data_IF_639240235813
#
_entry.id   IF_639240235813
#
_cell.length_a   1.000
_cell.length_b   1.000
_cell.length_c   1.000
_cell.angle_alpha   90.00
_cell.angle_beta   90.00
_cell.angle_gamma   90.00
#
_symmetry.space_group_name_H-M   'P 1'
#
loop_
_entity.id
_entity.type
_entity.pdbx_description
1 polymer ?
#
# COMPACT_ATOMS: atom_id res chain seq x y z
N UNK A 1 -16.08 23.16 -2.77
CA UNK A 1 -15.42 21.90 -2.97
C UNK A 1 -14.27 21.14 -1.89
N UNK A 2 -15.00 20.13 -1.75
CA UNK A 2 -14.04 18.98 -0.62
C UNK A 2 -12.74 18.26 -1.23
N UNK A 3 -12.00 18.52 -1.05
CA UNK A 3 -10.56 17.28 -1.51
C UNK A 3 -9.75 16.88 -0.16
N UNK A 4 -9.65 16.11 0.20
CA UNK A 4 -8.90 15.79 1.35
C UNK A 4 -8.79 14.18 1.43
N UNK A 5 -7.27 14.15 2.14
CA UNK A 5 -7.02 12.73 2.53
C UNK A 5 -7.10 12.66 3.84
N UNK A 6 -8.10 11.68 4.10
CA UNK A 6 -8.45 11.07 5.62
C UNK A 6 -7.32 9.90 6.02
N UNK A 7 -6.46 9.66 6.90
CA UNK A 7 -5.08 8.78 6.32
C UNK A 7 -6.08 7.85 8.08
N UNK A 8 -5.73 6.60 8.03
CA UNK A 8 -6.10 5.77 9.01
C UNK A 8 -4.90 5.04 9.42
N UNK A 9 -5.22 4.46 10.82
CA UNK A 9 -3.93 3.68 11.32
C UNK A 9 -3.97 2.33 10.28
N UNK A 10 -3.45 1.69 10.23
CA UNK A 10 -3.21 0.50 9.37
C UNK A 10 -1.91 -0.11 9.53
N UNK A 11 -1.16 -0.19 11.29
CA UNK A 11 -0.49 -1.03 11.20
C UNK A 11 0.73 -0.80 10.31
N UNK A 12 1.69 -1.82 10.20
CA UNK A 12 2.43 -1.86 8.93
C UNK A 12 2.24 -1.14 7.37
N UNK A 13 0.55 -1.18 7.00
CA UNK A 13 0.60 -1.24 5.70
C UNK A 13 -0.50 0.05 5.54
N UNK A 14 -1.53 0.33 4.90
CA UNK A 14 -2.40 1.24 4.37
C UNK A 14 -3.58 1.54 4.14
N UNK A 15 -4.30 2.75 4.87
CA UNK A 15 -5.71 2.69 4.71
C UNK A 15 -6.12 3.88 4.24
N UNK A 16 -6.63 4.41 3.25
CA UNK A 16 -6.44 5.89 3.28
C UNK A 16 -7.97 6.18 2.63
N UNK A 17 -8.65 7.23 2.81
CA UNK A 17 -9.91 7.36 2.10
C UNK A 17 -9.51 9.23 1.54
N UNK A 18 -10.05 8.91 0.41
CA UNK A 18 -9.77 10.65 -0.17
C UNK A 18 -11.46 10.56 -0.35
N UNK A 19 -11.84 12.47 0.16
CA UNK A 19 -12.96 12.54 0.00
C UNK A 19 -13.10 14.15 -1.00
N UNK A 20 -13.67 14.09 -1.78
CA UNK A 20 -14.01 14.85 -3.56
C UNK A 20 -15.26 15.08 -3.36
N UNK A 21 -15.60 16.29 -3.97
CA UNK A 21 -16.95 17.06 -4.76
C UNK A 21 -17.07 17.64 -3.73
N UNK A 22 -18.55 17.99 -3.59
CA UNK A 22 -19.32 19.35 -2.36
C UNK A 22 -20.08 18.41 -1.49
N UNK A 23 -20.24 19.64 -0.62
CA UNK A 23 -21.36 19.19 0.56
C UNK A 23 -22.02 18.82 0.20
N UNK A 24 -22.76 19.50 -0.84
CA UNK A 24 -24.58 18.40 -1.01
C UNK A 24 -24.19 17.46 -1.95
N UNK A 25 -23.46 16.72 -2.23
CA UNK A 25 -22.59 15.81 -3.21
C UNK A 25 -21.10 15.42 -2.95
N UNK A 26 -21.32 14.59 -2.26
CA UNK A 26 -19.72 14.08 -1.66
C UNK A 26 -19.39 12.62 -1.95
N UNK A 27 -18.55 12.73 -2.37
CA UNK A 27 -17.85 11.24 -2.94
C UNK A 27 -17.05 10.77 -2.04
N UNK A 28 -16.66 9.72 -2.58
CA UNK A 28 -15.37 8.79 -1.50
C UNK A 28 -14.71 7.97 -2.85
N UNK A 29 -13.34 8.08 -2.32
CA UNK A 29 -12.42 6.74 -3.02
C UNK A 29 -12.06 5.98 -1.93
N UNK A 30 -11.90 4.73 -1.59
CA UNK A 30 -11.27 3.88 -0.20
C UNK A 30 -9.80 3.24 -0.89
N UNK A 31 -8.63 3.77 -0.51
CA UNK A 31 -7.35 3.46 -1.41
C UNK A 31 -7.21 2.06 0.03
N UNK A 32 -6.45 1.12 -0.11
CA UNK A 32 -5.99 0.29 0.88
C UNK A 32 -7.08 0.06 1.83
N UNK A 33 -6.79 -1.42 2.27
CA UNK A 33 -7.48 -1.68 3.73
C UNK A 33 -6.70 -2.06 4.97
N UNK A 34 -5.35 -2.26 4.96
CA UNK A 34 -4.26 -2.36 5.54
C UNK A 34 -4.21 -4.04 6.04
N UNK A 35 -3.56 -4.55 6.78
CA UNK A 35 -3.57 -6.01 7.26
C UNK A 35 -4.41 -5.96 7.54
N UNK A 36 -4.64 -7.25 8.42
CA UNK A 36 -5.52 -8.15 9.39
C UNK A 36 -5.91 -7.18 10.44
N UNK A 37 -6.91 -7.11 10.99
CA UNK A 37 -6.93 -6.42 12.47
C UNK A 37 -7.35 -5.02 11.75
N UNK A 38 -7.48 -4.29 10.87
CA UNK A 38 -7.08 -2.83 10.62
C UNK A 38 -8.96 -2.57 10.18
N UNK A 39 -9.62 -3.48 9.16
CA UNK A 39 -11.21 -3.28 9.11
C UNK A 39 -11.75 -2.34 10.74
N UNK A 40 -12.26 -3.67 11.13
CA UNK A 40 -12.96 -3.51 12.39
C UNK A 40 -12.67 -2.39 13.33
N UNK A 41 -11.55 -2.38 13.68
CA UNK A 41 -10.87 -1.19 14.81
C UNK A 41 -10.65 0.21 14.55
N UNK A 42 -10.14 0.20 13.05
CA UNK A 42 -10.13 1.59 12.07
C UNK A 42 -10.75 2.41 11.20
N UNK A 43 -10.85 0.68 9.89
CA UNK A 43 -11.91 1.42 9.16
C UNK A 43 -13.17 1.68 9.31
N UNK A 44 -13.72 0.50 9.59
CA UNK A 44 -15.35 0.33 9.56
C UNK A 44 -15.62 1.70 10.73
N UNK A 45 -15.35 2.11 11.55
CA UNK A 45 -15.93 2.92 12.46
C UNK A 45 -15.63 4.16 11.86
N UNK A 46 -14.88 4.38 10.68
CA UNK A 46 -14.73 5.75 10.11
C UNK A 46 -15.52 5.91 9.04
N UNK A 47 -16.05 4.71 8.52
CA UNK A 47 -16.97 4.29 7.65
C UNK A 47 -18.36 4.93 8.12
N UNK A 48 -18.63 4.06 9.29
CA UNK A 48 -19.43 4.71 10.02
C UNK A 48 -19.67 6.02 10.29
N UNK A 49 -19.33 6.99 10.97
CA UNK A 49 -18.78 8.31 11.27
C UNK A 49 -19.08 8.84 9.95
N UNK A 50 -18.56 8.59 8.65
CA UNK A 50 -18.70 9.18 7.24
C UNK A 50 -20.38 9.49 7.02
N UNK A 51 -20.54 7.95 7.24
CA UNK A 51 -22.34 7.83 7.10
C UNK A 51 -22.64 8.48 7.62
N UNK A 52 -22.90 8.56 8.79
CA UNK A 52 -23.42 9.81 9.90
C UNK A 52 -23.43 11.29 9.81
N UNK A 53 -21.83 11.77 9.51
CA UNK A 53 -21.60 12.73 8.68
C UNK A 53 -22.47 13.14 7.43
N UNK A 54 -22.73 12.29 6.56
CA UNK A 54 -23.96 12.35 5.51
C UNK A 54 -24.84 12.68 5.65
N UNK A 55 -25.39 12.33 6.95
CA UNK A 55 -26.97 12.50 7.25
C UNK A 55 -27.65 10.99 6.69
N UNK A 56 -26.65 9.80 6.19
CA UNK A 56 -27.45 8.52 5.81
C UNK A 56 -27.94 7.47 6.65
N UNK A 57 -29.56 7.41 6.60
CA UNK A 57 -30.04 6.32 7.69
C UNK A 57 -29.57 5.19 7.60
N UNK A 58 -30.46 3.97 8.32
CA UNK A 58 -29.98 2.71 8.43
C UNK A 58 -30.34 2.07 7.16
N UNK A 59 -31.04 2.61 6.67
CA UNK A 59 -31.52 2.14 5.43
C UNK A 59 -30.76 2.45 3.84
N UNK A 60 -30.15 3.28 4.43
CA UNK A 60 -29.03 4.02 3.20
C UNK A 60 -27.39 3.54 3.71
N UNK A 61 -26.90 2.77 2.68
CA UNK A 61 -25.88 2.31 2.13
C UNK A 61 -24.95 3.86 1.90
N UNK A 62 -23.52 3.79 2.58
CA UNK A 62 -22.48 4.86 2.12
C UNK A 62 -21.91 4.59 0.62
N UNK A 63 -22.53 5.61 -0.24
CA UNK A 63 -21.78 5.29 -1.47
C UNK A 63 -20.58 5.42 -1.49
N UNK A 64 -19.72 4.48 -2.59
CA UNK A 64 -18.25 4.64 -2.22
C UNK A 64 -17.72 4.63 -3.98
N UNK A 65 -17.50 5.40 -4.43
CA UNK A 65 -17.33 5.66 -5.90
C UNK A 65 -16.41 4.55 -6.91
N UNK A 66 -15.13 4.71 -5.41
CA UNK A 66 -14.39 3.95 -5.80
C UNK A 66 -13.52 3.43 -4.68
N UNK A 67 -13.43 1.88 -5.05
CA UNK A 67 -12.19 1.25 -4.07
C UNK A 67 -11.01 0.48 -4.86
N UNK A 68 -10.10 1.04 -4.39
CA UNK A 68 -8.81 0.62 -4.99
C UNK A 68 -7.90 0.11 -4.25
N UNK A 69 -7.18 -1.59 -4.88
CA UNK A 69 -6.04 -1.59 -3.95
C UNK A 69 -5.03 -1.18 -4.89
N UNK A 70 -3.69 -0.78 -4.04
CA UNK A 70 -2.20 -0.70 -4.53
C UNK A 70 -1.53 -1.72 -5.34
N UNK A 71 -1.58 -2.68 -4.63
CA UNK A 71 -0.87 -3.71 -5.22
C UNK A 71 -1.99 -5.24 -4.22
N UNK A 72 -0.93 -6.43 -4.40
CA UNK A 72 -1.60 -7.37 -3.86
C UNK A 72 -1.14 -7.73 -2.33
N UNK A 73 -0.18 -7.42 -1.77
CA UNK A 73 0.13 -7.62 -0.41
C UNK A 73 -0.39 -7.49 0.97
N UNK A 74 -0.49 -8.35 1.94
CA UNK A 74 -1.53 -8.44 2.97
C UNK A 74 -1.82 -7.28 3.74
N UNK A 75 -0.57 -6.26 3.90
CA UNK A 75 -0.63 -5.46 4.28
C UNK A 75 -1.23 -4.11 3.63
N UNK A 76 -1.95 -4.16 2.82
CA UNK A 76 -2.77 -3.38 1.56
C UNK A 76 -4.28 -3.78 1.18
N UNK A 77 -4.49 -5.37 0.96
CA UNK A 77 -5.44 -6.13 0.77
C UNK A 77 -6.12 -6.49 1.39
N UNK A 78 -5.85 -6.83 2.86
CA UNK A 78 -6.77 -7.96 3.87
C UNK A 78 -7.50 -6.82 4.33
N UNK A 79 -7.56 -5.83 4.40
CA UNK A 79 -8.47 -5.20 5.35
C UNK A 79 -9.77 -4.57 4.24
N UNK A 80 -9.30 -4.73 3.13
CA UNK A 80 -10.60 -4.70 2.21
C UNK A 80 -11.65 -6.01 1.81
N UNK A 81 -10.72 -7.37 1.88
CA UNK A 81 -11.09 -8.35 2.46
C UNK A 81 -11.92 -8.50 3.43
N UNK A 82 -11.53 -8.37 4.35
CA UNK A 82 -12.50 -8.39 5.59
C UNK A 82 -13.82 -7.16 5.70
N UNK A 83 -13.94 -6.53 4.97
CA UNK A 83 -14.98 -5.12 4.64
C UNK A 83 -15.72 -6.09 3.35
N UNK A 84 -15.51 -6.67 2.29
CA UNK A 84 -16.27 -7.27 1.25
C UNK A 84 -16.65 -8.03 1.87
N UNK A 85 -16.13 -9.32 2.81
CA UNK A 85 -16.94 -10.09 2.93
C UNK A 85 -18.17 -9.79 4.21
N UNK A 86 -17.91 -8.71 5.12
CA UNK A 86 -18.96 -8.13 5.80
C UNK A 86 -19.94 -7.71 5.29
N UNK A 87 -19.62 -6.80 4.03
CA UNK A 87 -21.01 -6.30 3.18
C UNK A 87 -21.56 -7.83 2.21
N UNK A 88 -21.00 -8.43 2.06
CA UNK A 88 -21.68 -10.24 1.33
C UNK A 88 -22.65 -10.94 2.13
N UNK A 89 -22.19 -10.81 3.38
CA UNK A 89 -22.96 -11.40 4.60
C UNK A 89 -23.72 -10.76 5.16
N UNK A 90 -24.16 -9.25 5.14
CA UNK A 90 -25.30 -8.32 5.48
C UNK A 90 -26.44 -9.42 5.35
N UNK A 91 -27.18 -9.57 6.46
CA UNK A 91 -28.81 -9.88 6.29
C UNK A 91 -29.80 -8.81 5.55
N UNK A 92 -29.11 -7.69 6.06
CA UNK A 92 -30.63 -6.31 5.36
C UNK A 92 -29.11 -5.21 4.75
N UNK A 93 -30.01 -4.07 4.82
CA UNK A 93 -28.52 -3.03 4.31
C UNK A 93 -27.30 -3.07 4.32
N UNK A 94 -26.56 -3.35 3.66
CA UNK A 94 -25.08 -3.23 3.93
C UNK A 94 -24.54 -1.75 4.36
N UNK A 95 -23.15 -1.77 4.92
CA UNK A 95 -22.72 -0.32 5.48
C UNK A 95 -22.57 0.31 4.58
N UNK A 96 -21.91 -0.45 2.95
CA UNK A 96 -21.37 1.07 2.14
C UNK A 96 -21.82 0.22 0.79
N UNK A 97 -22.20 0.79 -0.63
CA UNK A 97 -22.43 0.33 -1.96
C UNK A 97 -21.01 0.93 -2.73
N UNK A 98 -19.91 -0.22 -2.95
CA UNK A 98 -19.02 0.08 -3.97
C UNK A 98 -19.77 0.57 -5.24
N UNK A 99 -19.21 1.04 -6.35
CA UNK A 99 -19.54 1.02 -7.60
C UNK A 99 -18.45 0.45 -8.34
N UNK A 100 -16.86 0.97 -8.23
CA UNK A 100 -15.98 0.24 -9.12
C UNK A 100 -15.37 -0.16 -8.02
N UNK A 101 -13.93 -1.11 -8.61
CA UNK A 101 -13.15 -1.82 -8.14
C UNK A 101 -11.89 -1.42 -8.77
N UNK A 102 -10.66 -0.73 -8.88
CA UNK A 102 -9.30 -0.65 -9.27
C UNK A 102 -8.43 -1.84 -8.98
N UNK A 103 -7.87 -2.59 -9.46
CA UNK A 103 -6.70 -3.87 -9.10
C UNK A 103 -6.42 -5.01 -10.23
N UNK A 104 -5.05 -4.46 -10.23
CA UNK A 104 -4.28 -5.32 -10.68
C UNK A 104 -4.19 -6.50 -10.06
N UNK A 105 -4.56 -7.88 -10.57
CA UNK A 105 -4.41 -8.80 -10.03
C UNK A 105 -3.10 -9.38 -10.74
N UNK A 106 -1.94 -10.73 -9.20
CA UNK A 106 -1.25 -10.60 -9.81
C UNK A 106 -0.88 -11.91 -11.01
N UNK A 107 -2.65 -12.24 -11.29
CA UNK A 107 -2.50 -13.47 -12.57
C UNK A 107 -2.18 -12.64 -13.65
N UNK A 108 -2.89 -11.74 -13.87
CA UNK A 108 -3.47 -10.46 -14.77
C UNK A 108 -1.83 -9.63 -14.99
N UNK A 109 -0.96 -9.52 -14.31
CA UNK A 109 0.36 -8.94 -14.74
C UNK A 109 1.26 -10.05 -14.99
N UNK A 110 1.27 -11.57 -14.89
CA UNK A 110 1.99 -12.01 -15.12
C UNK A 110 1.34 -13.32 -16.35
N UNK A 111 -0.07 -12.72 -16.93
CA UNK A 111 -0.89 -13.29 -17.61
C UNK A 111 -1.03 -15.56 -17.90
N UNK A 112 -1.01 -15.34 -16.90
CA UNK A 112 -1.49 -16.47 -16.37
C UNK A 112 -2.64 -16.84 -16.13
N UNK A 113 -3.60 -18.17 -15.90
CA UNK A 113 -4.97 -18.30 -15.40
C UNK A 113 -5.03 -18.35 -14.12
N UNK A 114 -5.83 -18.07 -13.64
CA UNK A 114 -5.51 -17.84 -12.13
C UNK A 114 -5.83 -19.47 -12.00
N UNK A 115 -6.54 -20.19 -12.21
CA UNK A 115 -6.80 -21.38 -12.15
C UNK A 115 -5.57 -22.49 -11.83
N UNK A 116 -4.37 -22.39 -12.66
CA UNK A 116 -3.60 -23.06 -12.38
C UNK A 116 -2.25 -23.11 -11.23
N UNK A 117 -2.25 -21.47 -11.19
CA UNK A 117 -1.07 -21.35 -10.20
C UNK A 117 -2.00 -21.51 -8.70
N UNK A 118 -3.20 -21.11 -8.73
CA UNK A 118 -4.50 -21.58 -6.95
C UNK A 118 -4.11 -23.28 -6.96
N UNK A 119 -4.40 -24.08 -7.93
CA UNK A 119 -4.46 -25.35 -7.94
C UNK A 119 -3.24 -25.63 -7.35
N UNK A 120 -1.65 -25.34 -7.65
CA UNK A 120 -0.56 -25.44 -7.40
C UNK A 120 -0.55 -25.17 -5.73
N UNK A 121 -0.60 -24.02 -5.53
CA UNK A 121 -0.47 -23.73 -4.13
C UNK A 121 -1.69 -24.43 -3.04
N UNK A 122 -2.76 -25.09 -3.37
CA UNK A 122 -3.69 -25.34 -2.89
C UNK A 122 -3.24 -26.68 -2.69
N UNK A 123 -2.54 -27.80 -3.70
CA UNK A 123 -2.06 -28.90 -3.55
C UNK A 123 -1.29 -29.06 -2.54
N UNK A 124 -0.30 -27.91 -2.34
CA UNK A 124 1.03 -28.23 -1.59
C UNK A 124 0.91 -27.45 -0.44
N UNK A 125 0.30 -26.50 -0.24
CA UNK A 125 -0.19 -26.10 1.37
C UNK A 125 -1.27 -26.46 1.71
N UNK A 126 -2.41 -27.30 1.45
CA UNK A 126 -4.05 -27.49 1.76
C UNK A 126 -4.28 -25.80 2.04
N UNK A 127 -5.59 -26.41 1.61
CA UNK A 127 -6.85 -25.34 1.09
C UNK A 127 -6.80 -24.41 3.06
N UNK A 128 -6.92 -25.22 4.04
CA UNK A 128 -6.60 -24.23 5.36
C UNK A 128 -5.68 -23.31 5.51
N UNK A 129 -4.46 -23.77 4.81
CA UNK A 129 -3.29 -22.43 5.04
C UNK A 129 -3.89 -21.24 4.22
N UNK A 130 -4.53 -21.20 2.99
CA UNK A 130 -4.80 -20.55 2.04
C UNK A 130 -5.94 -19.56 2.10
N UNK A 131 -6.92 -20.00 3.21
CA UNK A 131 -8.37 -19.60 3.25
C UNK A 131 -8.12 -19.11 4.69
N UNK A 132 -7.42 -19.25 5.76
CA UNK A 132 -7.28 -19.01 7.02
C UNK A 132 -6.67 -17.28 7.08
N UNK A 133 -5.55 -16.80 6.70
CA UNK A 133 -4.52 -15.82 6.91
C UNK A 133 -3.62 -16.46 7.45
N UNK A 134 -2.33 -16.54 6.93
CA UNK A 134 -1.21 -17.40 7.82
C UNK A 134 -1.17 -16.58 8.74
N UNK A 135 -1.60 -17.33 10.01
CA UNK A 135 -0.90 -16.90 10.91
C UNK A 135 0.51 -16.80 11.22
N UNK A 136 0.91 -16.06 12.00
CA UNK A 136 2.22 -15.77 12.09
C UNK A 136 3.18 -16.75 12.74
N UNK A 137 2.21 -17.97 13.03
CA UNK A 137 2.54 -19.06 13.60
C UNK A 137 2.73 -20.77 13.21
N UNK A 138 2.91 -20.89 12.02
CA UNK A 138 2.88 -21.65 11.31
C UNK A 138 4.64 -21.97 10.95
N UNK A 139 4.59 -23.05 11.62
CA UNK A 139 5.76 -23.98 11.67
C UNK A 139 6.16 -25.21 10.63
N UNK A 140 6.92 -24.05 9.64
CA UNK A 140 7.52 -25.01 8.73
C UNK A 140 8.61 -25.89 9.08
N UNK A 141 8.94 -26.69 8.45
CA UNK A 141 10.32 -27.99 8.72
C UNK A 141 11.93 -27.09 8.51
N UNK A 142 12.63 -27.82 9.40
CA UNK A 142 14.05 -27.04 9.79
C UNK A 142 14.74 -27.05 8.86
N UNK A 143 14.81 -27.36 7.21
CA UNK A 143 15.92 -27.48 6.53
C UNK A 143 15.54 -26.65 5.16
N UNK A 144 14.88 -25.71 5.32
CA UNK A 144 14.88 -24.68 4.02
C UNK A 144 15.03 -22.99 4.54
N UNK A 145 15.26 -22.13 3.73
CA UNK A 145 16.05 -20.96 3.79
C UNK A 145 14.29 -20.77 4.83
N UNK A 146 14.21 -20.01 5.57
CA UNK A 146 12.88 -19.90 6.18
C UNK A 146 12.06 -18.21 5.70
N UNK A 147 13.44 -17.60 5.63
CA UNK A 147 13.36 -15.86 4.45
C UNK A 147 12.67 -16.48 3.47
N UNK A 148 13.30 -17.16 2.81
CA UNK A 148 12.74 -17.72 1.15
C UNK A 148 11.39 -18.49 1.19
N UNK A 149 10.95 -19.01 2.11
CA UNK A 149 9.23 -19.72 2.38
C UNK A 149 8.89 -18.38 2.85
N UNK A 150 9.17 -17.55 4.16
CA UNK A 150 8.22 -16.64 4.58
C UNK A 150 7.74 -16.17 3.18
N UNK A 151 9.01 -15.33 2.55
CA UNK A 151 8.34 -14.37 1.55
C UNK A 151 7.28 -15.15 0.68
N UNK A 152 7.76 -16.22 0.24
CA UNK A 152 7.36 -17.07 -1.15
C UNK A 152 5.45 -17.03 -0.48
N UNK A 153 5.04 -17.80 0.77
CA UNK A 153 3.82 -17.41 1.69
C UNK A 153 3.47 -16.26 1.35
N UNK A 154 4.10 -15.48 1.64
CA UNK A 154 3.42 -13.33 1.33
C UNK A 154 2.80 -13.38 0.11
N UNK A 155 3.76 -13.85 -0.83
CA UNK A 155 3.19 -13.71 -2.52
C UNK A 155 1.80 -14.98 -3.02
N UNK A 156 2.23 -16.44 -2.25
CA UNK A 156 0.74 -16.93 -2.45
C UNK A 156 -0.08 -16.34 -2.16
N UNK A 157 -0.39 -16.12 -0.87
CA UNK A 157 -1.49 -15.28 0.14
C UNK A 157 -1.64 -13.87 -0.72
N UNK A 158 -0.71 -13.82 -1.52
CA UNK A 158 -1.92 -11.94 -1.79
C UNK A 158 -2.18 -12.41 -3.35
N UNK A 159 -1.73 -13.48 -3.73
CA UNK A 159 -2.17 -14.25 -5.76
C UNK A 159 -3.67 -14.64 -4.84
N UNK A 160 -3.73 -15.30 -3.88
CA UNK A 160 -4.96 -16.03 -3.40
C UNK A 160 -6.17 -14.50 -2.83
N UNK A 161 -5.41 -13.74 -2.30
CA UNK A 161 -6.14 -12.90 -1.89
C UNK A 161 -6.71 -12.06 -2.95
N UNK A 162 -5.89 -11.21 -3.75
CA UNK A 162 -6.39 -10.62 -5.11
C UNK A 162 -7.67 -11.73 -5.74
N UNK A 163 -7.24 -13.00 -6.05
CA UNK A 163 -8.60 -13.70 -6.58
C UNK A 163 -9.85 -13.66 -5.94
N UNK A 164 -9.63 -13.91 -4.57
CA UNK A 164 -11.03 -13.71 -3.47
C UNK A 164 -11.49 -12.29 -3.45
N UNK A 165 -10.78 -11.19 -4.18
CA UNK A 165 -11.37 -9.37 -3.93
C UNK A 165 -12.00 -9.51 -5.39
N UNK A 166 -11.75 -10.09 -5.96
CA UNK A 166 -12.11 -10.26 -7.37
C UNK A 166 -13.70 -10.84 -7.50
N UNK A 167 -13.53 -12.29 -6.62
CA UNK A 167 -14.83 -12.71 -6.34
C UNK A 167 -15.89 -12.29 -5.82
N UNK A 168 -15.58 -11.59 -4.74
CA UNK A 168 -16.19 -10.34 -3.89
C UNK A 168 -16.74 -9.35 -5.20
N UNK A 169 -16.52 -8.87 -5.67
CA UNK A 169 -16.20 -8.02 -6.38
C UNK A 169 -17.79 -8.46 -7.29
N UNK A 170 -17.11 -9.48 -7.90
CA UNK A 170 -18.76 -10.28 -9.11
C UNK A 170 -19.51 -10.52 -7.64
N UNK A 171 -19.43 -10.42 -6.54
CA UNK A 171 -20.85 -10.90 -5.94
C UNK A 171 -21.55 -9.43 -5.57
N UNK A 172 -20.68 -8.68 -5.57
CA UNK A 172 -21.25 -7.38 -5.20
C UNK A 172 -21.63 -6.70 -6.09
N UNK A 173 -21.62 -7.38 -7.31
CA UNK A 173 -22.05 -6.24 -8.24
C UNK A 173 -21.05 -5.06 -8.42
N UNK A 174 -19.84 -4.63 -8.25
CA UNK A 174 -18.93 -4.19 -8.52
C UNK A 174 -17.93 -4.22 -9.49
N UNK A 175 -18.07 -3.24 -10.39
CA UNK A 175 -17.60 -3.05 -11.94
C UNK A 175 -15.56 -3.36 -11.79
N UNK A 176 -15.13 -3.97 -12.29
CA UNK A 176 -13.40 -4.17 -11.86
C UNK A 176 -13.06 -3.16 -13.11
N UNK A 177 -11.99 -2.46 -12.90
CA UNK A 177 -11.45 -1.78 -13.96
C UNK A 177 -12.48 -0.71 -15.07
N UNK A 178 -13.27 -0.15 -14.83
CA UNK A 178 -14.21 0.12 -15.49
C UNK A 178 -13.38 1.42 -16.89
N UNK A 179 -12.82 2.38 -15.77
CA UNK A 179 -12.19 3.58 -17.53
C UNK A 179 -10.73 2.47 -17.70
N UNK A 180 -10.53 1.08 -17.64
CA UNK A 180 -9.66 0.60 -18.54
C UNK A 180 -10.28 -0.38 -19.50
N UNK A 181 -11.22 -0.47 -19.76
CA UNK A 181 -12.02 -1.68 -19.90
C UNK A 181 -12.26 -2.83 -19.67
N UNK A 182 -11.67 -3.32 -18.31
CA UNK A 182 -11.67 -4.28 -17.29
C UNK A 182 -10.19 -4.82 -17.59
N UNK A 183 -9.04 -4.59 -18.17
CA UNK A 183 -7.98 -4.37 -18.35
C UNK A 183 -7.10 -4.07 -16.97
N UNK A 184 -5.80 -4.55 -17.52
CA UNK A 184 -4.86 -4.29 -16.44
C UNK A 184 -4.41 -2.46 -16.63
N UNK A 185 -4.31 -2.14 -15.09
CA UNK A 185 -4.34 -0.48 -14.96
C UNK A 185 -2.62 -0.47 -15.07
N UNK A 186 -2.30 0.32 -16.27
CA UNK A 186 -0.78 0.16 -16.71
C UNK A 186 -0.34 1.98 -16.51
N UNK A 187 0.49 2.39 -16.46
CA UNK A 187 0.92 4.35 -16.86
C UNK A 187 0.64 4.23 -18.59
N UNK A 188 -0.05 5.76 -18.00
CA UNK A 188 -0.68 6.44 -19.76
C UNK A 188 -0.11 7.79 -19.63
N UNK A 189 -0.34 8.39 -20.13
CA UNK A 189 -0.47 9.63 -20.42
C UNK A 189 -1.70 10.75 -20.28
N UNK A 190 -2.49 9.98 -20.08
CA UNK A 190 -4.03 10.53 -20.42
C UNK A 190 -4.75 10.74 -18.65
N UNK A 191 -4.85 11.84 -18.10
CA UNK A 191 -5.59 11.49 -17.13
C UNK A 191 -6.79 11.15 -17.35
N UNK A 192 -7.33 10.55 -16.25
CA UNK A 192 -9.06 9.82 -16.10
C UNK A 192 -9.78 10.20 -15.10
N UNK A 193 -10.78 11.33 -15.94
CA UNK A 193 -11.53 12.11 -15.18
C UNK A 193 -12.65 11.36 -14.19
N UNK A 194 -12.63 11.16 -13.09
CA UNK A 194 -13.86 10.58 -12.49
C UNK A 194 -14.68 11.52 -11.89
N UNK A 195 -15.37 12.74 -12.78
CA UNK A 195 -15.86 13.76 -12.11
C UNK A 195 -15.71 14.15 -11.17
N UNK A 196 -16.55 15.39 -11.06
CA UNK A 196 -16.21 16.68 -9.84
C UNK A 196 -14.32 17.25 -9.85
N UNK A 197 -14.16 17.25 -10.63
CA UNK A 197 -13.05 17.24 -10.69
C UNK A 197 -11.86 16.84 -10.66
N UNK A 198 -12.09 15.70 -10.16
CA UNK A 198 -11.32 15.02 -9.87
C UNK A 198 -11.07 14.15 -11.10
N UNK A 199 -9.30 14.37 -11.22
CA UNK A 199 -8.85 13.48 -12.01
C UNK A 199 -7.73 12.54 -11.19
N UNK A 200 -7.32 11.32 -12.25
CA UNK A 200 -5.72 10.30 -12.06
C UNK A 200 -4.73 10.07 -13.37
N UNK A 201 -3.43 10.87 -12.78
CA UNK A 201 -2.44 9.70 -14.19
C UNK A 201 -2.04 8.94 -13.38
N UNK A 202 -2.21 8.06 -14.26
CA UNK A 202 -1.91 6.65 -13.95
C UNK A 202 -0.03 7.06 -14.45
N UNK A 203 0.97 7.03 -13.22
CA UNK A 203 2.66 6.67 -13.23
C UNK A 203 2.88 5.46 -13.12
N UNK A 204 2.35 4.53 -12.58
CA UNK A 204 2.67 3.14 -12.60
C UNK A 204 1.82 2.55 -12.19
N UNK A 205 2.21 0.79 -12.22
CA UNK A 205 3.44 0.25 -12.49
C UNK A 205 2.93 0.39 -14.44
N UNK A 206 4.48 0.01 -15.10
CA UNK A 206 4.70 0.43 -16.39
C UNK A 206 4.63 -0.49 -17.44
N UNK A 207 4.33 -1.20 -18.14
CA UNK A 207 4.22 -1.90 -19.42
C UNK A 207 5.70 -2.60 -19.68
N UNK A 208 6.51 -1.93 -19.72
CA UNK A 208 8.06 -2.70 -19.96
C UNK A 208 8.59 -3.47 -18.83
N UNK A 209 7.74 -3.00 -17.52
CA UNK A 209 8.37 -3.92 -16.06
C UNK A 209 7.63 -4.53 -15.82
N UNK A 210 6.00 -4.74 -15.96
CA UNK A 210 5.19 -5.90 -16.28
C UNK A 210 5.88 -7.22 -16.82
N UNK A 211 6.05 -6.58 -18.29
CA UNK A 211 6.58 -7.58 -19.43
C UNK A 211 8.07 -8.40 -19.16
N UNK A 212 8.67 -7.74 -18.11
CA UNK A 212 9.42 -8.11 -17.43
C UNK A 212 9.46 -9.28 -16.08
N UNK A 213 8.95 -8.93 -15.77
CA UNK A 213 8.33 -9.60 -15.01
C UNK A 213 7.35 -11.14 -14.95
N UNK A 214 6.89 -10.97 -15.94
CA UNK A 214 6.43 -12.12 -17.10
C UNK A 214 7.22 -12.90 -17.89
N UNK A 215 8.64 -12.21 -18.34
CA UNK A 215 9.37 -13.02 -18.64
C UNK A 215 9.86 -13.67 -17.80
N UNK A 216 10.38 -13.67 -16.78
CA UNK A 216 11.19 -14.00 -16.06
C UNK A 216 10.72 -14.96 -15.32
N UNK A 217 9.08 -14.81 -15.14
CA UNK A 217 8.09 -15.59 -15.06
C UNK A 217 7.72 -17.17 -15.53
N UNK A 218 8.17 -16.90 -16.61
CA UNK A 218 8.32 -17.87 -17.92
C UNK A 218 9.28 -18.64 -17.84
N UNK A 219 10.31 -17.91 -18.08
CA UNK A 219 12.00 -18.36 -17.92
C UNK A 219 12.24 -19.40 -16.42
N UNK A 220 11.45 -18.94 -15.35
CA UNK A 220 11.16 -20.06 -13.96
C UNK A 220 10.78 -20.90 -14.25
N UNK A 221 9.21 -21.10 -14.80
CA UNK A 221 8.31 -22.44 -15.40
C UNK A 221 9.38 -22.82 -16.01
N UNK A 222 10.13 -22.85 -17.09
CA UNK A 222 10.30 -23.70 -17.78
C UNK A 222 12.02 -24.17 -17.19
N UNK A 223 12.30 -23.57 -16.79
CA UNK A 223 13.86 -24.25 -15.71
C UNK A 223 13.25 -24.91 -14.34
N UNK A 224 12.07 -25.02 -14.26
CA UNK A 224 11.05 -26.21 -13.20
C UNK A 224 11.04 -27.11 -13.92
N UNK A 225 10.44 -26.83 -14.93
CA UNK A 225 10.03 -28.42 -16.01
C UNK A 225 11.14 -28.74 -16.63
N UNK A 226 12.28 -28.27 -17.35
CA UNK A 226 13.70 -28.54 -16.97
C UNK A 226 14.08 -29.83 -15.91
N UNK A 227 14.35 -29.45 -14.90
CA UNK A 227 14.44 -30.07 -13.63
C UNK A 227 13.74 -31.05 -12.77
N UNK A 228 12.60 -31.13 -13.71
CA UNK A 228 11.51 -32.04 -13.42
C UNK A 228 10.92 -31.86 -11.74
N UNK A 229 10.99 -30.51 -11.32
CA UNK A 229 10.73 -29.81 -10.25
C UNK A 229 9.11 -29.18 -10.52
N UNK A 230 8.03 -29.49 -9.44
CA UNK A 230 6.59 -29.14 -9.39
C UNK A 230 6.91 -27.66 -9.12
N UNK A 231 6.06 -27.10 -9.76
CA UNK A 231 6.21 -25.37 -9.29
C UNK A 231 6.09 -24.63 -7.57
N UNK A 232 5.23 -25.30 -7.24
CA UNK A 232 5.41 -25.62 -5.53
C UNK A 232 6.68 -25.92 -5.23
N UNK A 233 7.48 -26.83 -5.62
CA UNK A 233 8.48 -26.79 -4.65
C UNK A 233 10.05 -25.61 -4.85
N UNK A 234 9.44 -24.89 -5.91
CA UNK A 234 10.56 -24.40 -6.58
C UNK A 234 10.27 -22.67 -6.82
N UNK A 235 8.95 -22.39 -5.98
CA UNK A 235 8.50 -21.42 -6.16
C UNK A 235 8.80 -20.53 -4.77
N UNK A 236 9.38 -21.10 -3.78
CA UNK A 236 10.05 -20.33 -2.91
C UNK A 236 11.46 -19.68 -3.16
N UNK A 237 12.12 -20.06 -4.69
CA UNK A 237 13.51 -19.55 -5.00
C UNK A 237 12.99 -18.63 -6.09
N UNK A 238 11.96 -18.69 -6.57
CA UNK A 238 11.42 -17.53 -7.83
C UNK A 238 11.14 -16.07 -7.15
N UNK A 239 10.26 -15.70 -5.60
CA UNK A 239 9.87 -15.05 -5.19
C UNK A 239 10.74 -13.86 -4.72
N UNK A 240 11.20 -13.08 -5.82
CA UNK A 240 12.43 -12.05 -5.66
C UNK A 240 11.44 -10.86 -4.81
N UNK A 241 11.71 -10.31 -3.63
CA UNK A 241 10.70 -9.35 -2.72
C UNK A 241 10.49 -8.05 -3.59
N UNK A 242 11.28 -8.00 -4.74
CA UNK A 242 10.87 -6.77 -5.67
C UNK A 242 9.18 -6.94 -6.63
N UNK A 243 8.68 -8.05 -6.55
CA UNK A 243 7.64 -8.28 -7.63
C UNK A 243 6.55 -7.73 -7.29
N UNK A 244 5.72 -7.48 -6.02
CA UNK A 244 4.81 -7.39 -5.82
C UNK A 244 4.79 -5.28 -5.74
N UNK A 245 5.80 -5.12 -5.10
CA UNK A 245 6.46 -3.56 -5.10
C UNK A 245 6.59 -2.81 -6.67
N UNK A 246 7.04 -4.00 -7.60
CA UNK A 246 6.89 -3.25 -8.90
C UNK A 246 5.46 -3.36 -9.80
N UNK A 247 4.52 -4.16 -9.23
CA UNK A 247 3.06 -3.52 -9.46
C UNK A 247 1.86 -2.09 -9.10
N UNK A 248 2.88 -1.73 -8.02
CA UNK A 248 1.78 -1.10 -7.40
C UNK A 248 1.64 0.08 -7.88
N UNK A 249 0.50 0.32 -7.89
CA UNK A 249 -0.41 1.24 -8.58
C UNK A 249 0.41 2.91 -8.18
N UNK A 250 0.59 3.68 -8.77
CA UNK A 250 0.79 5.31 -8.81
C UNK A 250 0.04 6.11 -9.83
N UNK A 251 -0.38 6.85 -8.54
CA UNK A 251 -1.38 7.59 -9.70
C UNK A 251 -0.99 9.41 -8.58
N UNK A 252 -1.06 10.02 -9.48
CA UNK A 252 -1.28 11.82 -9.28
C UNK A 252 -2.53 12.18 -9.37
N UNK A 253 -3.13 12.04 -8.11
CA UNK A 253 -4.21 12.79 -7.47
C UNK A 253 -4.32 14.38 -8.26
N UNK A 254 -5.56 14.93 -8.90
CA UNK A 254 -5.69 16.41 -8.88
C UNK A 254 -7.42 16.39 -8.77
N UNK A 255 -7.20 17.34 -8.14
CA UNK A 255 -8.45 18.00 -7.88
C UNK A 255 -8.66 19.56 -7.39
N UNK A 256 -9.30 20.63 -7.99
CA UNK A 256 -9.48 21.60 -7.73
C UNK A 256 -8.17 22.98 -7.54
N UNK A 257 -7.26 22.29 -8.36
CA UNK A 257 -5.58 22.69 -8.86
C UNK A 257 -4.84 22.48 -7.49
N UNK A 258 -5.28 21.28 -6.85
CA UNK A 258 -4.90 20.40 -5.48
C UNK A 258 -3.98 19.08 -5.78
N UNK A 259 -3.43 18.39 -5.63
CA UNK A 259 -2.17 17.58 -6.00
C UNK A 259 -2.05 16.32 -5.03
N UNK A 260 -1.73 15.50 -5.05
CA UNK A 260 -1.82 14.09 -3.77
C UNK A 260 -1.22 13.10 -5.20
N UNK A 261 -0.03 12.73 -4.30
CA UNK A 261 0.84 11.45 -5.12
C UNK A 261 0.73 10.28 -3.94
N UNK A 262 0.09 9.45 -4.80
CA UNK A 262 -0.11 8.59 -4.33
C UNK A 262 0.71 7.13 -4.81
N UNK A 263 1.57 6.66 -4.01
CA UNK A 263 2.69 5.25 -4.20
C UNK A 263 2.80 4.38 -4.11
N UNK A 264 1.94 3.47 -3.09
CA UNK A 264 1.78 2.58 -2.77
C UNK A 264 3.01 1.84 -2.22
N UNK A 265 3.87 0.97 -2.43
CA UNK A 265 4.92 0.42 -2.35
C UNK A 265 6.33 0.59 -3.47
N UNK A 266 5.80 1.00 -4.29
CA UNK A 266 6.31 1.33 -5.66
C UNK A 266 7.80 2.32 -5.00
N UNK A 267 9.53 1.59 -6.14
CA UNK A 267 9.97 2.46 -5.63
C UNK A 267 10.38 3.82 -6.24
N UNK A 268 10.96 4.30 -5.37
CA UNK A 268 11.43 6.10 -5.74
C UNK A 268 11.98 5.99 -7.46
N UNK A 269 12.71 5.43 -7.69
CA UNK A 269 13.20 5.55 -9.16
C UNK A 269 12.20 5.10 -9.83
N UNK A 270 11.15 3.80 -9.90
CA UNK A 270 10.08 3.39 -10.79
C UNK A 270 8.95 4.62 -10.81
N UNK A 271 9.14 5.37 -9.92
CA UNK A 271 7.65 6.60 -9.64
C UNK A 271 8.31 7.61 -10.14
N UNK A 272 9.34 8.28 -10.09
CA UNK A 272 10.19 9.02 -11.18
C UNK A 272 9.89 8.95 -12.57
N UNK A 273 10.76 7.39 -13.06
CA UNK A 273 10.48 7.45 -14.32
C UNK A 273 9.27 7.09 -15.04
N UNK A 274 8.01 6.92 -14.27
CA UNK A 274 6.35 6.60 -14.33
C UNK A 274 5.96 8.16 -14.45
N UNK A 275 6.26 8.83 -13.73
CA UNK A 275 5.85 10.48 -13.69
C UNK A 275 6.65 11.02 -15.28
N UNK A 276 7.23 10.79 -15.25
CA UNK A 276 8.69 11.22 -16.89
C UNK A 276 7.63 10.34 -18.34
N UNK A 277 7.41 9.27 -17.59
CA UNK A 277 6.68 8.63 -19.06
C UNK A 277 5.41 9.07 -19.39
N UNK A 278 4.63 9.39 -18.32
CA UNK A 278 3.35 9.45 -18.03
C UNK A 278 3.48 11.54 -18.59
N UNK A 279 4.13 11.64 -18.57
CA UNK A 279 4.22 13.46 -18.85
C UNK A 279 3.99 14.20 -17.49
N UNK A 280 3.88 13.88 -16.97
CA UNK A 280 3.93 14.71 -15.40
C UNK A 280 5.11 15.67 -15.36
N UNK A 281 6.24 15.51 -15.45
CA UNK A 281 7.57 15.72 -15.07
C UNK A 281 8.36 15.48 -16.11
N UNK A 282 8.90 16.56 -16.44
CA UNK A 282 9.83 16.16 -17.99
C UNK A 282 11.17 15.54 -17.42
N UNK A 283 12.16 14.84 -18.36
CA UNK A 283 12.88 14.03 -17.62
C UNK A 283 14.39 14.72 -16.80
N UNK A 284 14.34 14.23 -15.49
CA UNK A 284 15.43 14.66 -14.63
C UNK A 284 14.95 16.02 -13.89
N UNK A 285 13.74 16.52 -14.40
CA UNK A 285 12.67 17.15 -13.71
C UNK A 285 12.32 17.09 -12.59
N UNK A 286 11.89 18.38 -11.93
CA UNK A 286 11.04 18.13 -9.96
C UNK A 286 9.68 18.78 -10.24
N UNK A 287 9.12 17.87 -9.49
CA UNK A 287 7.60 17.73 -9.39
C UNK A 287 7.24 18.80 -7.90
N UNK A 288 6.07 19.64 -7.60
CA UNK A 288 5.57 19.38 -6.40
C UNK A 288 4.16 19.01 -6.98
N UNK A 289 4.24 18.67 -5.21
CA UNK A 289 2.53 17.94 -4.91
C UNK A 289 2.17 18.52 -3.50
N UNK A 290 0.71 19.09 -3.23
CA UNK A 290 0.26 19.49 -2.14
C UNK A 290 0.74 17.98 -0.56
N UNK A 291 0.31 16.85 -1.67
CA UNK A 291 0.39 15.71 -0.43
C UNK A 291 1.78 14.46 -1.00
N UNK A 292 2.20 14.17 -0.72
CA UNK A 292 2.70 12.40 -0.51
C UNK A 292 2.68 11.71 -0.06
N UNK A 293 2.08 10.73 -0.36
CA UNK A 293 2.11 8.94 0.44
C UNK A 293 3.70 8.35 0.06
N UNK A 294 4.77 8.67 1.40
CA UNK A 294 5.81 8.50 1.07
C UNK A 294 5.81 6.70 0.68
N UNK A 295 6.40 6.24 -0.06
CA UNK A 295 6.28 5.27 -1.01
C UNK A 295 7.17 3.86 0.18
N UNK A 296 6.40 3.27 0.09
CA UNK A 296 6.75 1.83 1.23
C UNK A 296 6.74 2.07 2.81
N UNK A 297 5.79 2.92 3.23
CA UNK A 297 6.08 3.22 4.75
C UNK A 297 6.86 3.76 5.01
N UNK A 298 8.22 4.41 4.25
CA UNK A 298 9.53 4.92 4.34
C UNK A 298 10.52 4.17 4.55
N UNK A 299 10.43 3.10 3.96
CA UNK A 299 11.55 1.67 3.87
C UNK A 299 12.84 2.38 2.75
N UNK A 300 13.66 2.63 3.77
CA UNK A 300 15.39 3.31 3.18
C UNK A 300 15.62 2.58 2.13
N UNK A 301 15.31 1.26 1.63
CA UNK A 301 15.34 0.38 0.69
C UNK A 301 15.02 0.72 -0.79
N UNK A 302 14.05 1.51 -0.65
CA UNK A 302 13.32 1.58 -1.75
C UNK A 302 13.08 3.56 -1.97
N UNK A 303 14.02 3.89 -0.92
CA UNK A 303 13.94 5.77 -1.48
C UNK A 303 15.96 6.23 -1.74
N UNK A 304 15.70 6.98 -2.13
CA UNK A 304 17.39 7.85 -2.06
C UNK A 304 16.94 9.26 -1.89
N UNK A 305 17.93 9.88 -1.27
CA UNK A 305 17.88 11.61 -1.22
C UNK A 305 16.96 12.11 -2.60
N UNK A 306 17.68 11.37 -3.65
CA UNK A 306 17.33 11.94 -4.68
C UNK A 306 16.09 12.00 -5.37
N UNK A 307 15.18 11.32 -4.96
CA UNK A 307 13.91 11.01 -4.53
C UNK A 307 13.28 12.09 -3.89
N UNK A 308 13.37 13.03 -2.93
CA UNK A 308 12.77 13.64 -1.98
C UNK A 308 13.20 14.78 -2.40
N UNK A 309 14.60 14.96 -3.19
CA UNK A 309 14.84 16.10 -4.30
C UNK A 309 14.46 16.45 -5.54
N UNK A 310 13.65 15.65 -5.96
CA UNK A 310 12.49 16.05 -6.91
C UNK A 310 11.34 15.89 -6.97
N UNK A 311 11.06 14.96 -6.31
CA UNK A 311 9.35 15.06 -5.21
C UNK A 311 9.50 15.66 -4.16
N UNK A 312 8.81 17.24 -4.50
CA UNK A 312 8.54 17.81 -3.09
C UNK A 312 7.18 17.87 -2.73
N UNK A 313 7.24 18.08 -1.33
CA UNK A 313 5.41 18.29 -0.66
C UNK A 313 5.63 19.22 0.07
N UNK A 314 3.91 19.79 0.51
CA UNK A 314 4.12 20.42 1.86
C UNK A 314 3.55 19.06 3.31
N UNK A 315 3.18 18.04 2.53
CA UNK A 315 2.74 17.18 3.53
C UNK A 315 3.21 15.92 3.00
N UNK A 316 4.09 15.56 3.83
CA UNK A 316 4.63 13.93 3.57
C UNK A 316 3.89 13.23 4.49
N UNK A 317 3.17 11.75 4.03
CA UNK A 317 2.55 11.00 4.94
C UNK A 317 3.61 9.34 4.86
N UNK A 318 3.62 9.17 6.07
CA UNK A 318 4.57 7.93 6.84
C UNK A 318 3.64 7.42 7.21
N UNK A 319 3.11 6.23 6.56
CA UNK A 319 2.18 4.86 7.34
C UNK A 319 3.01 4.18 7.98
N UNK A 320 2.42 3.61 9.00
CA UNK A 320 3.47 2.48 9.65
C UNK A 320 3.43 2.47 10.95
N UNK A 321 3.68 1.59 11.85
CA UNK A 321 3.46 1.28 13.50
C UNK A 321 5.28 1.03 14.07
N UNK A 322 5.91 0.55 13.11
CA UNK A 322 7.43 0.41 13.25
C UNK A 322 7.47 -0.62 12.96
N UNK A 323 6.66 -1.88 12.69
CA UNK A 323 6.55 -3.47 12.19
C UNK A 323 7.17 -3.07 10.94
N UNK A 324 8.07 -4.34 10.74
CA UNK A 324 8.72 -4.63 9.77
C UNK A 324 10.55 -3.37 9.74
N UNK A 325 10.43 -2.20 10.31
CA UNK A 325 11.45 -1.51 10.79
C UNK A 325 10.35 -0.07 9.83
N UNK A 326 9.91 -0.01 9.36
CA UNK A 326 8.70 1.28 8.66
C UNK A 326 8.03 1.97 9.84
N UNK A 327 8.06 3.26 9.49
CA UNK A 327 9.23 4.09 9.03
C UNK A 327 10.26 4.10 9.65
N UNK A 328 11.50 3.85 8.59
CA UNK A 328 12.88 4.00 8.60
C UNK A 328 13.42 5.19 9.32
N UNK A 329 14.53 5.34 10.21
CA UNK A 329 14.93 6.73 10.19
C UNK A 329 15.56 7.18 9.10
N UNK A 330 16.15 6.13 8.62
CA UNK A 330 16.90 7.13 7.66
C UNK A 330 16.24 7.50 6.27
N UNK A 331 14.93 7.62 6.14
CA UNK A 331 14.41 7.62 5.06
C UNK A 331 14.06 9.23 5.72
N UNK A 332 13.73 9.46 7.01
CA UNK A 332 13.19 10.75 6.94
C UNK A 332 14.19 11.55 7.20
N UNK A 333 15.98 10.97 7.45
CA UNK A 333 17.15 12.18 7.56
C UNK A 333 17.23 12.34 5.86
N UNK A 334 16.98 11.25 4.38
CA UNK A 334 16.80 12.03 3.13
C UNK A 334 15.72 12.69 3.31
N UNK A 335 14.97 12.65 3.25
CA UNK A 335 14.14 13.65 3.66
C UNK A 335 14.29 14.98 4.04
N UNK A 336 14.94 14.88 4.93
CA UNK A 336 15.48 16.32 5.83
C UNK A 336 17.11 16.99 5.17
N UNK A 337 17.88 16.52 4.95
CA UNK A 337 18.84 16.58 3.54
C UNK A 337 18.32 17.10 2.47
N UNK A 338 17.33 16.65 1.69
CA UNK A 338 16.65 16.75 0.26
C UNK A 338 15.97 17.89 0.23
N UNK A 339 15.35 18.37 1.06
CA UNK A 339 14.20 19.61 1.81
C UNK A 339 14.83 20.68 2.40
N UNK A 340 16.24 20.69 3.11
CA UNK A 340 16.91 21.67 3.81
C UNK A 340 15.92 22.40 4.64
N UNK A 341 16.07 23.98 4.33
CA UNK A 341 15.45 24.97 5.36
C UNK A 341 14.20 24.95 4.71
N UNK A 342 13.28 24.04 3.81
CA UNK A 342 11.84 24.46 3.10
C UNK A 342 10.65 23.78 4.39
N UNK A 343 10.05 24.94 4.42
CA UNK A 343 9.13 24.17 4.93
C UNK A 343 7.78 23.40 4.94
N UNK A 344 7.40 22.46 5.86
CA UNK A 344 6.86 21.32 5.28
C UNK A 344 6.06 20.63 6.71
N UNK A 345 5.36 19.64 6.61
CA UNK A 345 4.36 18.98 7.45
C UNK A 345 4.91 17.46 7.01
N UNK A 346 5.35 16.61 8.36
CA UNK A 346 5.88 15.54 8.40
C UNK A 346 4.25 14.54 8.97
N UNK A 347 3.23 13.48 8.52
CA UNK A 347 2.93 12.83 9.01
C UNK A 347 2.75 11.43 9.45
N UNK A 348 2.98 11.20 11.15
CA UNK A 348 3.02 9.76 11.28
C UNK A 348 1.72 9.00 11.29
N UNK A 349 1.54 8.11 11.59
CA UNK A 349 0.34 7.32 11.74
C UNK A 349 0.46 7.03 13.02
N UNK A 350 1.36 6.65 13.65
CA UNK A 350 1.71 6.38 15.16
C UNK A 350 2.32 7.17 16.04
N UNK A 351 2.50 6.68 17.45
CA UNK A 351 3.62 7.70 17.92
C UNK A 351 4.97 6.89 17.87
N UNK A 352 5.54 7.84 17.96
CA UNK A 352 6.95 7.86 17.64
C UNK A 352 7.58 6.94 18.68
N UNK A 353 7.06 6.80 20.00
CA UNK A 353 7.50 5.49 20.89
C UNK A 353 6.91 4.52 20.52
N UNK A 354 5.70 4.03 20.37
CA UNK A 354 5.10 2.85 19.32
C UNK A 354 6.14 2.99 18.59
N UNK A 355 6.46 3.40 17.73
CA UNK A 355 7.06 2.74 16.28
C UNK A 355 8.36 2.65 16.77
N UNK A 356 9.06 3.47 17.61
CA UNK A 356 10.63 3.05 17.87
C UNK A 356 10.16 1.53 18.95
N UNK A 357 9.50 2.01 19.38
CA UNK A 357 9.38 -0.10 20.09
C UNK A 357 8.89 -1.46 19.51
N UNK A 358 8.09 -1.04 18.23
CA UNK A 358 8.24 -2.04 17.51
C UNK A 358 9.86 -2.42 16.83
N UNK A 359 10.21 -1.03 15.91
CA UNK A 359 11.35 -1.69 15.10
C UNK A 359 12.67 -2.10 16.33
N UNK A 360 13.09 -1.62 17.47
CA UNK A 360 13.56 -2.53 18.14
C UNK A 360 13.49 -3.73 18.45
N UNK A 361 12.11 -4.26 18.97
CA UNK A 361 11.75 -5.45 18.97
C UNK A 361 11.75 -6.11 17.77
N UNK A 362 11.68 -6.05 16.58
CA UNK A 362 12.07 -6.58 14.77
C UNK A 362 13.51 -6.89 14.77
N UNK A 363 14.18 -5.68 15.05
CA UNK A 363 15.53 -5.87 15.62
C UNK A 363 15.99 -7.05 16.25
N UNK A 364 15.48 -6.68 17.60
CA UNK A 364 15.68 -8.01 18.40
C UNK A 364 15.36 -9.13 17.81
N UNK A 365 14.63 -9.38 17.14
CA UNK A 365 14.03 -11.02 16.86
C UNK A 365 15.20 -11.20 15.51
N UNK A 366 15.56 -10.19 14.54
CA UNK A 366 16.17 -10.34 13.25
C UNK A 366 17.63 -10.75 14.13
N UNK A 367 18.37 -9.87 15.05
CA UNK A 367 19.40 -11.06 15.50
C UNK A 367 19.30 -12.27 16.13
N UNK A 368 18.11 -12.83 16.89
CA UNK A 368 17.82 -14.14 17.59
C UNK A 368 18.02 -15.15 15.44
N UNK A 369 17.06 -14.91 15.02
CA UNK A 369 16.94 -15.51 13.76
C UNK A 369 18.29 -15.65 13.30
N UNK A 370 18.84 -14.68 12.98
CA UNK A 370 20.76 -14.59 12.46
C UNK A 370 21.29 -15.44 13.25
N UNK A 371 21.57 -15.93 14.68
CA UNK A 371 22.32 -15.96 15.42
C UNK A 371 22.01 -17.77 15.66
N UNK A 372 20.60 -18.27 15.51
CA UNK A 372 20.34 -19.59 15.61
C UNK A 372 20.33 -20.10 13.70
N UNK A 373 20.39 -18.81 12.75
CA UNK A 373 21.22 -19.88 11.24
C UNK A 373 22.82 -19.70 10.97
N UNK A 374 23.36 -19.08 12.50
CA UNK A 374 25.24 -18.79 11.82
C UNK A 374 25.29 -17.57 11.22
N UNK A 375 24.71 -16.63 11.20
CA UNK A 375 24.53 -15.74 10.48
C UNK A 375 25.03 -14.66 11.57
N UNK A 376 25.87 -13.50 10.69
CA UNK A 376 26.54 -11.95 11.12
C UNK A 376 25.25 -11.82 12.04
N UNK A 377 24.51 -11.18 13.26
CA UNK A 377 23.24 -10.77 13.53
C UNK A 377 23.40 -9.20 13.63
N UNK A 378 22.30 -8.36 12.87
CA UNK A 378 22.34 -7.18 13.19
C UNK A 378 23.04 -6.32 14.45
N UNK A 379 23.65 -5.14 14.07
CA UNK A 379 24.02 -4.34 15.44
C UNK A 379 23.08 -4.57 16.60
N UNK A 380 23.33 -4.46 17.65
CA UNK A 380 22.38 -4.10 18.94
C UNK A 380 21.33 -2.71 18.41
N UNK A 381 20.61 -2.38 18.86
CA UNK A 381 19.73 -1.09 18.98
C UNK A 381 20.68 -0.38 19.63
N UNK A 382 20.59 0.93 18.74
CA UNK A 382 21.64 2.15 19.87
C UNK A 382 20.40 3.31 19.77
N UNK A 383 19.49 3.41 20.74
CA UNK A 383 18.48 4.92 20.56
C UNK A 383 18.72 6.08 20.14
N UNK A 384 20.51 6.58 20.31
CA UNK A 384 20.93 7.79 19.86
C UNK A 384 20.95 7.59 17.91
N UNK A 385 21.13 6.78 17.76
CA UNK A 385 21.51 6.35 16.24
C UNK A 385 19.91 5.73 15.56
N UNK A 386 19.43 4.95 15.89
CA UNK A 386 18.38 4.27 15.19
C UNK A 386 17.02 4.80 15.47
N UNK A 387 16.72 5.19 16.87
CA UNK A 387 15.11 5.97 17.20
C UNK A 387 14.67 7.15 16.43
N UNK A 388 13.65 7.81 16.01
CA UNK A 388 13.00 8.29 15.75
C UNK A 388 12.90 9.68 16.78
N UNK A 389 12.80 9.13 18.03
CA UNK A 389 12.95 9.83 18.80
C UNK A 389 14.03 11.04 19.06
N UNK A 390 15.39 10.38 18.57
CA UNK A 390 16.39 10.48 19.14
C UNK A 390 16.97 12.00 17.61
N UNK A 391 16.37 11.67 16.01
CA UNK A 391 16.27 11.98 15.55
C UNK A 391 15.36 13.53 15.66
N UNK A 392 14.01 13.72 16.12
CA UNK A 392 13.48 14.41 16.10
C UNK A 392 14.19 15.30 17.67
N UNK A 393 14.92 15.18 18.37
CA UNK A 393 15.73 15.83 19.83
C UNK A 393 16.96 16.22 18.61
N UNK A 394 17.55 16.00 18.21
CA UNK A 394 18.66 16.28 17.35
C UNK A 394 18.91 17.92 16.90
N UNK A 395 18.04 18.19 16.51
CA UNK A 395 18.11 19.78 16.13
C UNK A 395 17.71 19.95 14.98
N UNK A 396 17.27 18.68 14.19
CA UNK A 396 17.52 18.38 12.48
C UNK A 396 16.57 19.16 11.91
N UNK A 397 15.60 19.18 12.58
CA UNK A 397 13.75 19.68 12.26
C UNK A 397 14.09 21.64 12.15
N UNK A 398 14.16 22.03 11.43
CA UNK A 398 14.48 23.61 11.07
C UNK A 398 12.86 24.18 11.36
N UNK A 399 12.91 25.24 11.39
CA UNK A 399 11.33 26.29 11.71
C UNK A 399 10.82 26.03 10.71
N UNK A 400 9.93 25.49 10.57
CA UNK A 400 8.16 25.36 9.89
C UNK A 400 8.27 24.06 9.11
N UNK A 401 9.13 23.37 9.41
CA UNK A 401 9.00 22.08 9.47
C UNK A 401 8.36 21.25 10.80
N UNK A 402 7.13 20.49 10.80
CA UNK A 402 6.14 19.82 11.41
C UNK A 402 6.28 18.75 11.64
N UNK A 403 6.40 18.12 12.31
CA UNK A 403 6.33 16.58 12.57
C UNK A 403 4.43 16.41 13.55
N UNK A 404 3.62 15.94 13.03
CA UNK A 404 2.15 15.65 13.25
C UNK A 404 2.31 14.06 13.49
N UNK A 405 1.72 13.75 14.69
CA UNK A 405 1.03 12.05 15.12
C UNK A 405 -0.19 12.34 14.68
N UNK A 406 -1.32 11.45 14.07
CA UNK A 406 -2.01 11.09 13.98
C UNK A 406 -3.28 10.70 14.98
N UNK A 407 -4.28 11.68 15.17
CA UNK A 407 -4.84 11.32 15.98
C UNK A 407 -5.88 10.28 15.23
N UNK A 408 -6.45 8.83 16.04
CA UNK A 408 -6.79 7.64 16.04
C UNK A 408 -8.33 8.02 15.08
N UNK A 409 -8.96 9.20 15.65
CA UNK A 409 -10.44 9.27 15.17
C UNK A 409 -10.32 9.94 14.32
N UNK A 410 -9.38 10.83 13.82
CA UNK A 410 -9.29 11.72 12.62
C UNK A 410 -7.94 12.27 12.43
N UNK A 411 -7.68 12.31 11.20
CA UNK A 411 -6.40 12.54 10.68
C UNK A 411 -6.58 12.57 9.26
N UNK A 412 -6.80 14.24 8.92
CA UNK A 412 -7.32 14.09 7.84
C UNK A 412 -6.43 15.80 7.41
N UNK A 413 -6.00 15.48 5.72
CA UNK A 413 -5.13 16.70 5.33
C UNK A 413 -6.50 17.03 4.50
N UNK A 414 -7.11 18.29 4.87
CA UNK A 414 -7.42 18.83 3.97
C UNK A 414 -7.00 19.88 2.94
N UNK A 415 -7.20 20.13 1.52
CA UNK A 415 -6.63 20.24 0.82
C UNK A 415 -7.55 21.99 0.05
N UNK A 416 -8.88 21.24 0.24
CA UNK A 416 -10.06 22.78 -0.20
C UNK A 416 -10.85 22.62 0.73
N UNK A 417 -11.85 22.81 0.73
CA UNK A 417 -12.86 22.73 1.92
C UNK A 417 -12.89 22.12 2.76
N UNK A 418 -12.28 22.40 4.35
CA UNK A 418 -12.28 21.46 5.58
C UNK A 418 -13.52 20.11 5.73
N UNK A 419 -13.00 18.90 5.88
CA UNK A 419 -14.38 17.73 6.06
C UNK A 419 -15.42 17.99 7.03
N UNK A 420 -14.35 18.48 8.36
CA UNK A 420 -15.50 18.86 8.81
C UNK A 420 -15.76 18.08 10.58
N UNK A 421 -15.57 16.67 9.99
CA UNK A 421 -16.03 15.54 11.00
C UNK A 421 -14.84 14.47 11.43
#
# INVERSE_FOLDING_TARGET
>A
MRFSLDIRRARKGDCLLLHYGTESAPSLVLIDGGPSNVYKPHLKPRLEKIKAARGLGAGDPLPIDLMMVSHVDDDHIHGLLDFTRELRQAAGVPLARISSLWHNSFDEVIGNTPSELTKAVTAQFGAASVSGGLSQDATVDADEDEEVVHSSLKVLAGIEQGHQLRLDADHLNVELNPEFGGKLIIAGETPIDMGDDLSFLVAGPMLPELKKLQAKHDQWLKDLKEKGLEPGDALSAYVDKSVPNLSSLVLLVTCGGKTILLTGDARGDKILKGLEAAGAVAAGGTLHVDVLKVPHHGSSNNLETGFFERITADHYVFSGDGEHGNPERESLEMLLDARGSDAFDIHLTYPIDEIDAARKTDREKEQQKAKKRGKTPPPDWQAATDSLDALVKSGRFLPGQKLLIADPAKHVIDLLDPLGF
#
